data_IF_889169951422
#
_entry.id   IF_889169951422
#
_cell.length_a   1.000
_cell.length_b   1.000
_cell.length_c   1.000
_cell.angle_alpha   90.00
_cell.angle_beta   90.00
_cell.angle_gamma   90.00
#
_symmetry.space_group_name_H-M   'P 1'
#
loop_
_entity.id
_entity.type
_entity.pdbx_description
1 polymer ?
#
# COMPACT_ATOMS: atom_id res chain seq x y z
N UNK A 1 13.39 12.20 47.24
CA UNK A 1 12.89 13.63 45.91
C UNK A 1 12.83 12.08 44.64
N UNK A 2 11.86 11.70 44.44
CA UNK A 2 11.71 10.50 43.10
C UNK A 2 11.78 11.52 42.07
N UNK A 3 12.97 11.03 40.99
CA UNK A 3 12.77 11.57 39.59
C UNK A 3 11.53 10.09 39.13
N UNK A 4 10.68 11.24 38.31
CA UNK A 4 9.18 11.10 37.76
C UNK A 4 10.34 11.18 36.36
N UNK A 5 10.40 9.58 35.73
CA UNK A 5 11.44 9.31 34.12
C UNK A 5 10.20 9.53 33.32
N UNK A 6 9.97 10.93 32.43
CA UNK A 6 9.17 11.27 31.69
C UNK A 6 9.35 10.37 30.60
N UNK A 7 8.73 8.99 30.10
CA UNK A 7 9.00 8.56 28.71
C UNK A 7 7.83 9.63 27.61
N UNK A 8 8.69 9.76 27.07
CA UNK A 8 8.46 10.73 25.97
C UNK A 8 8.38 9.26 25.03
N UNK A 9 6.59 8.52 24.98
CA UNK A 9 6.82 7.81 23.66
C UNK A 9 7.08 8.37 22.34
N UNK A 10 8.43 8.22 21.49
CA UNK A 10 7.90 8.73 20.19
C UNK A 10 7.68 8.17 19.35
N UNK A 11 6.27 8.81 19.39
CA UNK A 11 4.86 8.19 17.88
C UNK A 11 6.21 8.37 16.82
N UNK A 12 6.39 7.51 16.26
CA UNK A 12 6.91 6.86 14.51
C UNK A 12 5.51 7.14 13.79
N UNK A 13 5.60 8.48 13.05
CA UNK A 13 4.67 8.70 12.13
C UNK A 13 5.20 8.07 10.60
N UNK A 14 4.24 7.23 10.31
CA UNK A 14 4.23 6.63 8.79
C UNK A 14 4.27 7.85 7.35
N UNK A 15 5.29 7.95 6.79
CA UNK A 15 5.49 8.58 5.61
C UNK A 15 4.30 7.94 4.52
N UNK A 16 3.49 8.88 4.33
CA UNK A 16 3.10 8.39 2.57
C UNK A 16 3.40 7.96 1.92
N UNK A 17 3.31 7.01 1.16
CA UNK A 17 4.29 6.01 0.20
C UNK A 17 4.07 7.09 -1.32
N UNK A 18 5.51 7.35 -1.80
CA UNK A 18 5.55 7.94 -2.91
C UNK A 18 5.08 6.97 -4.04
N UNK A 19 4.38 8.03 -5.10
CA UNK A 19 3.77 7.38 -6.52
C UNK A 19 4.47 6.17 -6.70
N UNK A 20 6.08 6.42 -7.29
CA UNK A 20 6.66 6.01 -7.52
C UNK A 20 7.08 4.28 -7.08
N UNK A 21 7.28 4.38 -5.91
CA UNK A 21 7.26 3.29 -4.76
C UNK A 21 6.02 2.40 -4.72
N UNK A 22 4.66 3.37 -5.00
CA UNK A 22 3.54 2.44 -4.74
C UNK A 22 3.33 2.32 -6.06
N UNK A 23 3.87 2.70 -7.48
CA UNK A 23 3.17 2.09 -8.81
C UNK A 23 4.64 0.56 -8.69
N UNK A 24 5.80 0.47 -8.53
CA UNK A 24 6.37 -0.19 -8.71
C UNK A 24 6.19 -1.62 -7.85
N UNK A 25 5.39 -1.46 -6.11
CA UNK A 25 5.53 -2.23 -5.41
C UNK A 25 3.91 -2.43 -5.51
N UNK A 26 3.04 -2.57 -6.10
CA UNK A 26 1.37 -2.43 -6.68
C UNK A 26 1.90 -3.50 -7.98
N UNK A 27 2.33 -3.07 -8.84
CA UNK A 27 3.04 -3.59 -10.24
C UNK A 27 3.49 -5.70 -9.79
N UNK A 28 4.71 -5.34 -8.92
CA UNK A 28 5.01 -6.29 -8.14
C UNK A 28 4.01 -7.33 -7.55
N UNK A 29 3.28 -7.19 -6.59
CA UNK A 29 2.17 -7.78 -5.81
C UNK A 29 1.12 -8.04 -7.32
N UNK A 30 0.81 -7.24 -7.97
CA UNK A 30 -0.41 -7.42 -8.90
C UNK A 30 0.06 -8.70 -9.86
N UNK A 31 1.48 -8.84 -10.57
CA UNK A 31 2.39 -9.70 -11.28
C UNK A 31 2.36 -11.03 -10.84
N UNK A 32 2.32 -10.90 -8.93
CA UNK A 32 2.58 -12.31 -8.53
C UNK A 32 1.19 -12.85 -7.77
N UNK A 33 0.38 -11.93 -8.11
CA UNK A 33 -1.35 -12.84 -7.93
C UNK A 33 -1.90 -13.18 -9.73
N UNK A 34 -1.26 -12.07 -10.10
CA UNK A 34 -1.22 -12.93 -11.73
C UNK A 34 -1.15 -14.18 -12.24
N UNK A 35 0.45 -14.48 -11.41
CA UNK A 35 1.02 -15.93 -11.48
C UNK A 35 0.10 -16.74 -10.69
N UNK A 36 -0.05 -16.70 -9.53
CA UNK A 36 -1.16 -17.61 -8.32
C UNK A 36 -2.54 -17.73 -8.37
N UNK A 37 -2.80 -17.20 -9.17
CA UNK A 37 -4.46 -16.87 -9.48
C UNK A 37 -4.97 -16.71 -10.77
N UNK A 38 -4.22 -17.27 -11.43
CA UNK A 38 -4.11 -17.45 -13.28
C UNK A 38 -5.18 -16.16 -13.64
N UNK A 39 -5.00 -15.16 -13.22
CA UNK A 39 -5.75 -13.93 -13.39
C UNK A 39 -5.82 -14.07 -15.40
N UNK A 40 -6.66 -13.51 -15.86
CA UNK A 40 -7.14 -12.88 -17.51
C UNK A 40 -6.51 -11.70 -17.32
N UNK A 41 -6.00 -11.36 -18.51
CA UNK A 41 -5.07 -10.29 -18.63
C UNK A 41 -6.01 -8.91 -18.21
N UNK A 42 -7.40 -8.67 -18.63
CA UNK A 42 -8.27 -7.83 -17.98
C UNK A 42 -8.45 -7.80 -16.18
N UNK A 43 -8.46 -8.64 -15.63
CA UNK A 43 -8.74 -8.91 -14.39
C UNK A 43 -7.24 -8.66 -13.70
N UNK A 44 -6.17 -8.53 -14.44
CA UNK A 44 -4.82 -8.35 -13.95
C UNK A 44 -4.61 -6.96 -14.02
N UNK A 45 -4.79 -6.31 -14.91
CA UNK A 45 -4.67 -4.82 -14.97
C UNK A 45 -5.82 -3.90 -14.21
N UNK A 46 -7.08 -4.47 -14.08
CA UNK A 46 -7.79 -4.46 -12.52
C UNK A 46 -7.17 -4.51 -11.34
N UNK A 47 -7.00 -5.28 -11.21
CA UNK A 47 -5.60 -5.84 -9.76
C UNK A 47 -4.61 -5.20 -9.58
N UNK A 48 -4.33 -4.37 -10.52
CA UNK A 48 -3.12 -3.83 -10.72
C UNK A 48 -3.43 -1.99 -10.40
N UNK A 49 -4.58 -1.49 -10.74
CA UNK A 49 -5.16 -0.50 -10.11
C UNK A 49 -6.00 -0.39 -9.14
N UNK A 50 -6.44 -1.52 -8.42
CA UNK A 50 -6.56 -1.74 -7.13
C UNK A 50 -5.96 -1.25 -5.75
N UNK A 51 -4.54 -2.52 -6.37
CA UNK A 51 -3.61 -2.14 -5.81
C UNK A 51 -2.35 -0.90 -5.59
N UNK A 52 -2.94 -0.47 -6.81
CA UNK A 52 -2.08 1.03 -6.87
C UNK A 52 -2.75 2.46 -5.73
N UNK A 53 -3.97 2.03 -6.32
CA UNK A 53 -5.31 2.87 -5.38
C UNK A 53 -5.13 2.64 -3.63
N UNK A 54 -4.94 1.13 -3.34
CA UNK A 54 -4.66 1.03 -1.59
C UNK A 54 -3.26 1.60 -1.26
N UNK A 55 -2.05 1.62 -2.29
CA UNK A 55 -1.04 1.46 -1.60
C UNK A 55 -0.93 3.41 -1.50
N UNK A 56 -1.67 3.76 -2.71
CA UNK A 56 -1.47 5.47 -2.78
C UNK A 56 -2.37 6.39 -1.47
N UNK A 57 -3.23 5.31 -1.23
CA UNK A 57 -4.27 5.96 0.01
C UNK A 57 -3.11 5.13 1.39
N UNK A 58 -2.30 4.57 1.56
CA UNK A 58 -2.17 4.66 3.25
C UNK A 58 -1.09 5.77 3.45
N UNK A 59 -1.17 6.12 4.26
CA UNK A 59 -1.05 7.28 5.33
C UNK A 59 -0.54 7.10 6.37
N UNK A 60 -0.76 6.25 7.33
CA UNK A 60 -0.64 5.87 8.46
C UNK A 60 -0.30 4.36 8.70
N UNK A 61 0.32 3.98 10.20
CA UNK A 61 0.13 2.86 10.52
C UNK A 61 -1.12 2.41 10.76
N UNK A 62 -2.11 3.33 11.47
CA UNK A 62 -3.77 2.40 11.46
C UNK A 62 -4.29 2.13 10.20
N UNK A 63 -4.04 2.83 9.08
CA UNK A 63 -4.73 2.18 7.78
C UNK A 63 -4.12 1.63 6.81
N UNK A 64 -3.38 -0.05 7.54
CA UNK A 64 -2.77 -1.18 7.00
C UNK A 64 -4.44 -2.33 6.47
N UNK A 65 -4.84 -2.00 7.75
CA UNK A 65 -6.10 -2.81 7.98
C UNK A 65 -7.06 -1.89 8.54
N UNK A 66 -7.20 -0.55 7.81
CA UNK A 66 -8.51 -0.03 7.59
C UNK A 66 -9.04 -0.18 6.85
N UNK A 67 -9.74 1.00 6.72
CA UNK A 67 -11.11 1.72 5.65
C UNK A 67 -10.41 1.15 3.79
N UNK A 68 -8.76 1.65 4.48
CA UNK A 68 -8.49 1.29 3.03
C UNK A 68 -8.73 -0.26 2.33
N UNK A 69 -7.73 -1.21 2.90
CA UNK A 69 -7.97 -2.28 2.88
C UNK A 69 -9.46 -3.17 2.61
N UNK A 70 -10.44 -2.44 3.50
CA UNK A 70 -12.00 -3.02 3.28
C UNK A 70 -12.00 -2.97 1.68
N UNK A 71 -11.89 -1.77 1.22
CA UNK A 71 -11.65 -1.04 0.12
C UNK A 71 -11.54 -1.88 -1.17
N UNK A 72 -10.49 -2.47 -0.72
CA UNK A 72 -9.16 -2.99 -1.44
C UNK A 72 -9.98 -4.22 -1.75
N UNK A 73 -10.72 -5.01 -0.90
CA UNK A 73 -10.85 -6.28 -0.34
C UNK A 73 -12.31 -6.32 -1.26
N UNK A 74 -13.17 -5.58 -1.05
CA UNK A 74 -14.43 -5.54 -1.74
C UNK A 74 -14.30 -5.49 -2.89
N UNK A 75 -13.36 -3.96 -3.72
CA UNK A 75 -13.17 -4.46 -4.87
C UNK A 75 -12.00 -5.66 -5.68
N UNK A 76 -11.57 -6.42 -4.87
CA UNK A 76 -10.62 -7.40 -5.12
C UNK A 76 -11.97 -8.36 -5.23
N UNK A 77 -12.94 -8.66 -4.54
CA UNK A 77 -14.30 -9.93 -4.50
C UNK A 77 -14.85 -9.56 -6.71
N UNK A 78 -15.62 -8.14 -6.96
CA UNK A 78 -15.81 -7.67 -7.32
C UNK A 78 -14.96 -8.20 -9.54
N UNK A 79 -13.56 -8.27 -8.85
CA UNK A 79 -13.25 -8.28 -10.12
C UNK A 79 -12.66 -10.37 -10.16
N UNK A 80 -12.54 -10.74 -8.92
CA UNK A 80 -11.95 -12.14 -8.89
C UNK A 80 -13.23 -13.19 -9.31
N UNK A 81 -13.33 -14.25 -9.66
CA UNK A 81 -13.89 -15.31 -9.81
C UNK A 81 -14.12 -15.81 -8.35
N UNK A 82 -15.02 -16.61 -7.86
CA UNK A 82 -15.37 -17.09 -6.69
C UNK A 82 -14.08 -18.07 -5.79
N UNK A 83 -13.53 -18.67 -6.91
CA UNK A 83 -12.45 -19.51 -6.32
C UNK A 83 -11.03 -18.78 -6.48
N UNK A 84 -11.06 -17.23 -7.28
CA UNK A 84 -9.82 -16.89 -7.07
C UNK A 84 -10.30 -16.16 -5.77
N UNK A 85 -10.60 -15.31 -5.63
CA UNK A 85 -10.95 -14.93 -4.15
C UNK A 85 -10.96 -15.42 -3.35
N UNK A 86 -11.34 -16.92 -2.99
CA UNK A 86 -10.90 -17.66 -2.00
C UNK A 86 -9.29 -18.17 -1.95
N UNK A 87 -8.64 -18.53 -3.23
CA UNK A 87 -7.28 -18.45 -3.19
C UNK A 87 -6.82 -17.36 -2.48
N UNK A 88 -7.45 -16.57 -3.22
CA UNK A 88 -6.52 -14.88 -2.90
C UNK A 88 -6.30 -14.78 -1.02
N UNK A 89 -7.77 -15.25 -0.58
CA UNK A 89 -7.85 -14.87 0.87
C UNK A 89 -7.12 -15.95 1.78
N UNK A 90 -7.21 -17.23 1.30
CA UNK A 90 -5.86 -18.12 1.86
C UNK A 90 -4.48 -17.60 2.10
N UNK A 91 -4.16 -16.79 1.11
CA UNK A 91 -2.54 -16.06 1.01
C UNK A 91 -2.53 -14.92 1.85
N UNK A 92 -2.06 -14.92 2.80
CA UNK A 92 -1.77 -13.65 3.22
C UNK A 92 -0.70 -12.69 3.00
N UNK A 93 0.47 -13.23 2.20
CA UNK A 93 0.77 -12.53 1.18
C UNK A 93 0.65 -11.87 0.07
N UNK A 94 -0.52 -12.10 -0.60
CA UNK A 94 -1.56 -11.18 -1.04
C UNK A 94 -2.85 -10.63 -0.60
N UNK A 95 -3.31 -11.19 0.34
CA UNK A 95 -4.84 -10.79 1.40
C UNK A 95 -3.96 -9.53 2.75
N UNK A 96 -2.83 -9.66 3.26
CA UNK A 96 -2.57 -8.90 3.82
C UNK A 96 -1.43 -7.91 3.28
N UNK A 97 -1.13 -7.65 2.63
CA UNK A 97 0.07 -7.43 1.14
C UNK A 97 1.39 -6.76 1.71
N UNK A 98 0.22 -5.39 2.83
CA UNK A 98 1.26 -4.49 3.17
C UNK A 98 1.32 -4.76 4.89
N UNK A 99 2.40 -4.07 5.46
CA UNK A 99 2.86 -4.16 6.88
C UNK A 99 3.66 -3.22 7.55
N UNK A 100 3.25 -2.46 8.74
CA UNK A 100 4.04 -1.39 8.94
C UNK A 100 4.90 -2.24 10.03
N UNK A 101 6.69 -2.04 9.96
CA UNK A 101 7.35 -2.67 10.84
C UNK A 101 8.41 -1.54 10.86
N UNK A 102 9.33 -1.39 11.97
CA UNK A 102 10.52 -0.62 12.26
C UNK A 102 10.47 0.72 11.57
N UNK A 103 9.49 1.61 11.55
CA UNK A 103 9.08 2.88 10.87
C UNK A 103 9.41 2.91 9.35
N UNK A 104 9.06 1.91 8.64
CA UNK A 104 8.74 1.52 7.15
C UNK A 104 7.57 0.50 7.01
N UNK A 105 6.92 1.04 5.68
CA UNK A 105 6.47 -0.12 4.80
C UNK A 105 7.36 -1.07 4.40
N UNK A 106 6.56 -2.46 4.75
CA UNK A 106 6.85 -3.59 4.70
C UNK A 106 5.77 -4.34 3.78
N UNK A 107 6.67 -5.34 2.51
CA UNK A 107 5.41 -6.20 2.05
C UNK A 107 5.76 -7.67 1.77
N UNK A 108 4.37 -8.28 2.69
CA UNK A 108 4.65 -9.68 2.70
C UNK A 108 4.75 -10.52 1.44
N UNK A 109 4.74 -9.81 0.61
CA UNK A 109 4.81 -10.78 -1.06
C UNK A 109 6.62 -10.86 -1.04
N UNK A 110 7.31 -10.20 -0.67
CA UNK A 110 9.00 -10.48 -0.52
C UNK A 110 9.23 -11.62 0.70
N UNK A 111 8.37 -12.03 1.08
CA UNK A 111 8.47 -13.71 1.94
C UNK A 111 8.51 -14.42 0.95
N UNK A 112 8.09 -14.35 0.09
CA UNK A 112 7.60 -15.69 -1.23
C UNK A 112 8.14 -15.28 -2.16
N UNK A 113 8.94 -13.92 -2.64
CA UNK A 113 9.35 -13.74 -4.12
C UNK A 113 10.97 -13.25 -3.89
N UNK A 114 11.57 -13.24 -4.93
CA UNK A 114 12.82 -12.19 -4.74
C UNK A 114 12.06 -11.17 -5.67
N UNK A 115 12.46 -9.81 -5.50
CA UNK A 115 12.61 -8.74 -6.05
C UNK A 115 12.91 -9.09 -7.29
N UNK A 116 12.17 -7.99 -8.59
CA UNK A 116 12.34 -7.80 -9.20
C UNK A 116 12.28 -9.06 -10.50
N UNK A 117 11.76 -10.04 -10.40
CA UNK A 117 11.68 -11.44 -11.14
C UNK A 117 10.14 -11.25 -11.25
N UNK A 118 9.91 -11.11 -12.61
CA UNK A 118 8.36 -11.29 -13.17
C UNK A 118 7.82 -11.97 -14.14
N UNK A 119 6.77 -12.65 -14.17
CA UNK A 119 6.36 -13.74 -14.56
C UNK A 119 4.92 -13.49 -15.73
N UNK A 120 4.82 -11.83 -15.96
CA UNK A 120 3.54 -11.71 -16.49
C UNK A 120 4.09 -10.10 -17.30
N UNK A 121 3.38 -10.20 -18.53
CA UNK A 121 3.91 -8.60 -19.12
C UNK A 121 3.56 -7.53 -18.32
N UNK A 122 4.00 -6.18 -18.53
CA UNK A 122 2.90 -5.17 -17.66
C UNK A 122 1.73 -4.61 -17.73
N UNK A 123 0.72 -4.91 -16.92
CA UNK A 123 -0.41 -3.87 -17.03
C UNK A 123 -0.79 -2.61 -17.70
N UNK A 124 -1.89 -2.62 -18.75
CA UNK A 124 -2.37 -1.63 -19.32
C UNK A 124 -3.71 -0.92 -18.51
N UNK A 125 -3.30 0.02 -17.50
CA UNK A 125 -3.96 0.59 -16.41
C UNK A 125 -5.00 1.43 -16.75
N UNK A 126 -6.32 1.13 -16.76
CA UNK A 126 -7.37 1.56 -17.17
C UNK A 126 -7.63 3.37 -16.76
N UNK A 127 -7.03 3.76 -15.76
CA UNK A 127 -6.85 4.85 -15.52
C UNK A 127 -5.97 5.46 -15.43
N UNK A 128 -5.24 6.43 -15.81
CA UNK A 128 -4.36 7.30 -15.72
C UNK A 128 -4.52 8.18 -14.43
N UNK A 129 -3.57 7.05 -13.68
CA UNK A 129 -3.64 7.65 -11.70
C UNK A 129 -2.78 8.79 -11.86
N UNK A 130 -3.27 9.84 -12.48
CA UNK A 130 -3.00 10.74 -11.41
C UNK A 130 -2.86 10.98 -10.08
N UNK A 131 -2.04 11.08 -9.18
CA UNK A 131 -1.73 11.26 -7.67
C UNK A 131 -2.90 11.86 -7.21
N UNK A 132 -4.12 11.50 -7.08
CA UNK A 132 -5.35 11.96 -6.41
C UNK A 132 -5.31 12.86 -5.42
N UNK A 133 -4.24 12.19 -4.25
CA UNK A 133 -3.45 13.13 -2.99
C UNK A 133 -2.14 13.09 -3.21
N UNK A 134 -1.79 14.41 -3.54
CA UNK A 134 -0.40 14.95 -3.50
C UNK A 134 -0.67 15.47 -1.91
N UNK A 135 0.46 15.04 -0.92
CA UNK A 135 0.40 15.40 0.35
C UNK A 135 0.68 16.90 0.47
N UNK A 136 -0.73 17.81 1.46
CA UNK A 136 -0.63 18.81 1.14
C UNK A 136 1.08 18.89 2.51
N UNK A 137 2.17 19.27 1.50
CA UNK A 137 3.28 20.07 2.48
C UNK A 137 2.53 21.15 3.26
N UNK A 138 2.15 21.61 4.20
CA UNK A 138 2.18 22.46 4.92
C UNK A 138 3.49 22.36 5.41
N UNK A 139 4.45 23.56 4.94
CA UNK A 139 5.82 24.28 5.66
C UNK A 139 4.50 25.23 5.84
N UNK A 140 4.31 25.61 7.15
CA UNK A 140 3.97 26.83 7.58
C UNK A 140 5.66 27.10 8.27
N UNK A 141 6.20 28.38 7.62
CA UNK A 141 7.47 28.91 8.00
C UNK A 141 6.59 30.30 8.70
N UNK A 142 7.11 30.57 9.84
CA UNK A 142 7.05 32.11 10.49
C UNK A 142 6.14 32.31 11.51
N UNK A 143 6.40 32.86 12.83
CA UNK A 143 6.72 34.27 13.03
C UNK A 143 7.74 33.87 14.08
N UNK A 144 9.10 34.45 13.48
CA UNK A 144 9.91 35.11 14.68
C UNK A 144 10.19 36.37 14.15
N UNK A 145 9.84 37.09 15.34
CA UNK A 145 9.91 38.58 15.07
C UNK A 145 9.05 39.02 16.90
N UNK A 146 10.28 39.76 17.46
CA UNK A 146 10.40 40.22 19.06
C UNK A 146 10.23 41.83 18.16
N UNK A 147 9.05 42.85 18.62
CA UNK A 147 9.61 43.74 18.70
C UNK A 147 8.37 44.83 19.44
N UNK A 148 8.96 45.52 20.54
CA UNK A 148 8.52 46.57 21.35
C UNK A 148 7.92 46.20 22.61
#
# INVERSE_FOLDING_TARGET
>A
MMLMAMMMAMTVTANAMSYKTAKKEALFLSDKMAYELNLTPAQYDDVYDINLDYMMSLNSRGDVYGSWWDRRDAKLRCVLTPWQYDRYRGLNHFYRPVMWKSGRWAFAVYAHYKRGHFYNHHPKPHHRHEPRHAPHHRHEPRHHGPHR
#
